data_IF_626116789236
#
_entry.id   IF_626116789236
#
_cell.length_a   1.000
_cell.length_b   1.000
_cell.length_c   1.000
_cell.angle_alpha   90.00
_cell.angle_beta   90.00
_cell.angle_gamma   90.00
#
_symmetry.space_group_name_H-M   'P 1'
#
loop_
_entity.id
_entity.type
_entity.pdbx_description
1 polymer ?
#
# COMPACT_ATOMS: atom_id res chain seq x y z
N UNK A 1 9.36 7.68 2.38
CA UNK A 1 9.93 6.80 3.13
C UNK A 1 8.74 5.94 2.41
N UNK A 2 9.25 4.70 2.06
CA UNK A 2 8.28 3.62 1.92
C UNK A 2 8.21 2.64 2.89
N UNK A 3 6.85 2.20 3.15
CA UNK A 3 6.44 0.93 3.87
C UNK A 3 5.81 -0.19 3.05
N UNK A 4 7.02 -1.48 3.10
CA UNK A 4 6.13 -2.63 2.42
C UNK A 4 5.61 -3.42 3.79
N UNK A 5 4.23 -3.83 3.44
CA UNK A 5 4.02 -4.15 4.93
C UNK A 5 3.05 -6.07 4.67
N UNK A 6 3.51 -7.09 5.33
CA UNK A 6 2.81 -8.17 5.14
C UNK A 6 2.76 -8.64 6.00
N UNK A 7 1.37 -9.76 6.66
CA UNK A 7 1.34 -10.47 7.89
C UNK A 7 3.03 -11.19 7.91
N UNK A 8 2.86 -11.01 9.60
CA UNK A 8 3.85 -11.50 10.27
C UNK A 8 3.99 -13.14 9.99
N UNK A 9 3.45 -14.17 9.96
CA UNK A 9 3.05 -15.20 9.39
C UNK A 9 3.49 -15.22 8.39
N UNK A 10 3.93 -16.83 8.47
CA UNK A 10 4.62 -17.45 7.29
C UNK A 10 5.41 -16.58 6.02
N UNK A 11 6.63 -15.80 7.16
CA UNK A 11 7.71 -15.30 6.37
C UNK A 11 7.27 -14.82 5.76
N UNK A 12 6.58 -13.70 5.57
CA UNK A 12 6.21 -13.18 4.35
C UNK A 12 7.21 -11.59 4.61
N UNK A 13 6.98 -11.18 5.78
CA UNK A 13 8.20 -10.09 6.12
C UNK A 13 9.55 -10.71 5.34
N UNK A 14 10.01 -11.78 6.02
CA UNK A 14 11.47 -11.92 5.60
C UNK A 14 11.60 -11.85 4.41
N UNK A 15 10.97 -12.63 3.52
CA UNK A 15 10.81 -12.77 1.92
C UNK A 15 10.87 -11.28 1.48
N UNK A 16 10.34 -10.50 1.74
CA UNK A 16 10.18 -9.16 1.65
C UNK A 16 11.23 -8.28 1.75
N UNK A 17 11.89 -8.75 3.38
CA UNK A 17 13.62 -8.03 3.36
C UNK A 17 14.58 -8.68 2.60
N UNK A 18 14.12 -9.69 2.06
CA UNK A 18 15.17 -10.19 1.43
C UNK A 18 14.98 -9.75 -0.14
N UNK A 19 13.86 -9.54 -0.42
CA UNK A 19 13.88 -8.80 -1.64
C UNK A 19 14.05 -7.24 -1.98
N UNK A 20 14.21 -6.75 -0.76
CA UNK A 20 13.87 -5.33 -1.13
C UNK A 20 15.99 -5.03 -0.80
N UNK A 21 16.44 -6.47 -0.02
CA UNK A 21 18.07 -6.03 -0.18
C UNK A 21 18.54 -6.96 -1.76
N UNK A 22 18.27 -7.66 -1.84
CA UNK A 22 18.31 -7.98 -3.68
C UNK A 22 18.46 -6.93 -4.36
N UNK A 23 17.44 -6.30 -4.07
CA UNK A 23 17.25 -4.96 -5.39
C UNK A 23 17.94 -4.10 -5.44
N UNK A 24 18.48 -3.47 -3.86
CA UNK A 24 19.51 -2.75 -3.34
C UNK A 24 21.06 -3.24 -3.73
N UNK A 25 21.20 -4.00 -3.94
CA UNK A 25 22.59 -4.73 -4.53
C UNK A 25 22.89 -4.93 -5.91
N UNK A 26 21.21 -4.99 -6.49
CA UNK A 26 20.95 -5.07 -8.43
C UNK A 26 21.63 -3.51 -8.39
N UNK A 27 20.84 -2.49 -7.71
CA UNK A 27 20.78 -1.35 -8.39
C UNK A 27 22.41 -0.24 -7.83
N UNK A 28 22.66 -1.06 -6.88
CA UNK A 28 24.18 -0.62 -6.18
C UNK A 28 25.58 -1.22 -7.47
N UNK A 29 25.49 -2.61 -8.06
CA UNK A 29 26.16 -2.98 -9.09
C UNK A 29 25.95 -2.02 -10.52
N UNK A 30 24.65 -0.95 -10.62
CA UNK A 30 24.86 -0.99 -12.65
C UNK A 30 26.06 0.44 -12.17
N UNK A 31 26.95 0.17 -13.41
CA UNK A 31 27.70 0.54 -13.69
C UNK A 31 27.89 2.26 -14.04
N UNK A 32 28.11 3.07 -13.23
CA UNK A 32 27.54 4.50 -13.64
C UNK A 32 28.67 5.31 -14.59
N UNK A 33 29.52 4.32 -15.44
CA UNK A 33 29.92 4.84 -16.72
C UNK A 33 29.27 5.49 -17.75
N UNK A 34 28.83 7.16 -17.49
CA UNK A 34 29.24 7.64 -18.60
C UNK A 34 29.20 8.09 -19.82
N UNK A 35 28.31 6.64 -20.71
CA UNK A 35 28.14 6.92 -22.48
C UNK A 35 26.93 6.21 -22.57
N UNK A 36 25.98 7.28 -22.62
CA UNK A 36 23.98 6.92 -22.79
C UNK A 36 23.26 6.74 -21.88
N UNK A 37 23.04 7.24 -21.74
CA UNK A 37 21.79 7.50 -20.51
C UNK A 37 22.33 7.63 -19.20
N UNK A 38 21.47 8.79 -18.26
CA UNK A 38 21.85 8.96 -17.00
C UNK A 38 20.92 7.69 -16.06
N UNK A 39 22.41 7.17 -16.22
CA UNK A 39 21.85 6.47 -15.04
C UNK A 39 21.71 7.18 -13.68
N UNK A 40 20.59 7.30 -13.38
CA UNK A 40 20.72 8.43 -11.99
C UNK A 40 20.78 7.39 -10.64
N UNK A 41 20.99 7.70 -9.33
CA UNK A 41 21.67 7.35 -8.53
C UNK A 41 20.30 7.40 -7.78
N UNK A 42 19.32 7.74 -8.11
CA UNK A 42 17.53 8.20 -7.66
C UNK A 42 17.18 6.52 -7.13
N UNK A 43 17.51 5.41 -7.90
CA UNK A 43 16.63 4.35 -7.78
C UNK A 43 17.41 3.62 -6.05
N UNK A 44 18.86 3.52 -6.35
CA UNK A 44 19.83 3.63 -4.86
C UNK A 44 19.19 4.45 -3.83
N UNK A 45 19.19 5.63 -3.94
CA UNK A 45 18.59 6.53 -3.12
C UNK A 45 16.96 6.30 -2.35
N UNK A 46 16.07 5.96 -3.52
CA UNK A 46 14.78 5.23 -3.01
C UNK A 46 14.72 4.25 -2.45
N UNK A 47 15.66 3.44 -2.36
CA UNK A 47 16.20 2.16 -2.28
C UNK A 47 16.56 2.26 -0.11
N UNK A 48 16.85 3.11 0.06
CA UNK A 48 17.63 3.74 1.26
C UNK A 48 16.43 4.20 2.08
N UNK A 49 15.26 4.46 1.21
CA UNK A 49 13.73 4.80 2.24
C UNK A 49 13.08 3.91 2.24
N UNK A 50 13.68 2.75 1.64
CA UNK A 50 11.95 1.41 1.72
C UNK A 50 12.19 0.71 3.22
N UNK A 51 11.18 0.45 3.78
CA UNK A 51 11.14 -0.28 5.13
C UNK A 51 10.29 -1.41 5.04
N UNK A 52 10.84 -2.48 5.11
CA UNK A 52 9.52 -3.67 5.54
C UNK A 52 9.14 -3.57 6.95
N UNK A 53 7.39 -4.10 6.98
CA UNK A 53 7.31 -3.54 8.64
C UNK A 53 5.94 -4.84 8.78
N UNK A 54 5.65 -5.90 9.54
CA UNK A 54 4.78 -6.35 9.69
C UNK A 54 3.11 -5.38 10.27
N UNK A 55 1.85 -5.96 9.32
CA UNK A 55 0.97 -5.42 9.59
C UNK A 55 -0.34 -6.83 9.51
N UNK A 56 -0.81 -6.98 10.68
CA UNK A 56 -1.91 -7.78 10.59
C UNK A 56 -2.85 -7.19 10.27
N UNK A 57 -3.82 -7.29 9.56
CA UNK A 57 -5.27 -6.12 9.54
C UNK A 57 -6.58 -6.49 10.58
N UNK A 58 -5.74 -7.59 11.45
CA UNK A 58 -7.31 -7.62 12.35
C UNK A 58 -6.75 -6.43 13.32
N UNK A 59 -5.65 -5.75 13.62
CA UNK A 59 -5.30 -4.57 14.25
C UNK A 59 -6.10 -3.24 13.85
N UNK A 60 -6.86 -3.27 13.13
CA UNK A 60 -7.38 -2.00 12.85
C UNK A 60 -8.42 -1.90 14.24
N UNK A 61 -9.20 -3.05 14.65
CA UNK A 61 -9.95 -3.26 15.84
C UNK A 61 -9.51 -3.00 17.17
N UNK A 62 -7.98 -2.87 17.42
CA UNK A 62 -7.34 -3.43 18.06
C UNK A 62 -6.86 -2.00 19.37
N UNK A 63 -7.18 -1.61 20.53
CA UNK A 63 -6.85 -0.62 21.39
C UNK A 63 -5.62 -0.09 21.06
N UNK A 64 -4.83 -0.87 21.08
CA UNK A 64 -3.28 -0.24 20.35
C UNK A 64 -2.40 -1.05 19.10
N UNK A 65 -2.38 -0.15 18.16
CA UNK A 65 -2.64 -0.57 16.66
C UNK A 65 -0.74 -0.07 16.39
N UNK A 66 -0.54 -0.70 15.40
CA UNK A 66 0.61 -0.26 15.00
C UNK A 66 0.91 1.41 14.26
N UNK A 67 2.19 1.94 15.10
CA UNK A 67 2.23 3.20 14.86
C UNK A 67 2.46 3.45 13.07
N UNK A 68 2.86 2.64 12.27
CA UNK A 68 2.83 2.74 10.83
C UNK A 68 0.59 3.26 10.32
N UNK A 69 0.03 2.69 11.14
CA UNK A 69 -1.38 3.10 11.12
C UNK A 69 -1.21 4.20 10.95
N UNK A 70 -0.86 5.38 11.79
CA UNK A 70 -1.18 6.78 12.50
C UNK A 70 -0.21 7.47 11.70
N UNK A 71 0.84 6.96 11.01
CA UNK A 71 1.85 7.93 10.06
C UNK A 71 0.86 8.43 8.84
N UNK A 72 0.80 9.37 8.52
CA UNK A 72 0.65 10.62 7.25
C UNK A 72 1.11 9.80 6.05
N UNK A 73 0.40 8.90 5.15
CA UNK A 73 0.81 8.60 3.67
C UNK A 73 0.23 9.30 2.71
N UNK A 74 1.26 9.68 1.75
CA UNK A 74 0.71 10.17 1.07
C UNK A 74 0.32 9.15 -0.45
N UNK A 75 0.71 7.84 -0.45
CA UNK A 75 0.00 7.10 -1.47
C UNK A 75 -0.01 5.77 -0.35
N UNK A 76 -1.24 4.95 -0.94
CA UNK A 76 -1.90 3.40 -0.35
C UNK A 76 -1.60 2.47 -1.54
N UNK A 77 -1.00 1.38 -1.85
CA UNK A 77 -0.87 0.83 -2.62
C UNK A 77 -0.81 -1.27 -2.43
N UNK A 78 -2.20 -1.24 -3.01
CA UNK A 78 -2.52 -2.76 -3.07
C UNK A 78 -2.85 -3.68 -4.01
N UNK A 79 -2.51 -4.73 -4.42
CA UNK A 79 -2.82 -5.80 -5.51
C UNK A 79 -2.93 -6.92 -5.33
N UNK A 80 -3.81 -7.90 -6.23
CA UNK A 80 -4.59 -9.68 -5.63
C UNK A 80 -4.88 -9.48 -4.24
N UNK A 81 -5.55 -8.65 -3.46
CA UNK A 81 -5.22 -9.23 -2.03
C UNK A 81 -6.75 -9.30 -1.69
N UNK A 82 -7.61 -9.66 -3.00
CA UNK A 82 -8.77 -10.21 -2.31
C UNK A 82 -8.66 -11.80 -2.92
N UNK A 83 -8.87 -12.46 -1.58
CA UNK A 83 -9.05 -13.99 -1.97
C UNK A 83 -9.59 -15.29 -1.07
N UNK A 84 -9.85 -14.42 -0.09
CA UNK A 84 -10.73 -14.87 1.13
C UNK A 84 -11.51 -13.45 1.59
N UNK A 85 -12.53 -13.96 2.50
CA UNK A 85 -13.44 -13.36 2.89
C UNK A 85 -13.11 -12.40 4.48
N UNK A 86 -11.80 -13.16 4.90
CA UNK A 86 -11.10 -11.73 5.86
C UNK A 86 -10.47 -10.56 5.05
N UNK A 87 -9.90 -11.04 4.03
CA UNK A 87 -9.14 -9.88 2.80
C UNK A 87 -10.54 -9.00 2.30
N UNK A 88 -11.52 -9.37 1.56
CA UNK A 88 -12.67 -8.62 1.68
C UNK A 88 -13.06 -7.82 2.17
N UNK A 89 -13.56 -8.28 4.02
CA UNK A 89 -13.59 -7.52 4.88
C UNK A 89 -12.69 -6.64 5.75
N UNK A 90 -11.53 -7.07 5.77
CA UNK A 90 -10.64 -6.12 6.47
C UNK A 90 -9.90 -5.11 5.53
N UNK A 91 -9.62 -5.27 4.27
CA UNK A 91 -8.96 -4.04 3.39
C UNK A 91 -9.70 -3.06 3.40
N UNK A 92 -10.61 -2.99 3.21
CA UNK A 92 -11.58 -1.29 2.93
C UNK A 92 -11.29 -1.06 4.62
N UNK A 93 -11.43 -1.36 6.10
CA UNK A 93 -11.00 -1.20 7.18
C UNK A 93 -9.86 -0.40 7.38
N UNK A 94 -8.83 -1.47 7.04
CA UNK A 94 -7.27 -1.02 7.00
C UNK A 94 -7.21 0.28 6.30
N UNK A 95 -8.11 0.40 4.70
CA UNK A 95 -7.80 1.81 4.02
C UNK A 95 -8.33 3.47 4.59
N UNK A 96 -9.45 2.71 5.27
CA UNK A 96 -10.05 3.65 6.03
C UNK A 96 -9.25 4.19 6.90
N UNK A 97 -8.71 3.46 8.02
CA UNK A 97 -8.18 3.96 9.32
C UNK A 97 -6.63 4.81 8.53
N UNK A 98 -5.95 4.13 7.96
CA UNK A 98 -5.22 4.89 6.73
C UNK A 98 -4.99 6.15 6.23
N UNK A 99 -6.46 6.36 5.19
CA UNK A 99 -6.83 8.04 4.70
C UNK A 99 -7.16 8.26 6.49
N UNK A 100 -7.47 7.85 7.24
CA UNK A 100 -7.85 9.36 8.76
C UNK A 100 -6.76 9.31 9.26
N UNK A 101 -5.92 8.56 9.43
CA UNK A 101 -4.42 9.29 9.64
C UNK A 101 -3.82 10.39 9.12
N UNK A 102 -3.79 10.12 7.51
CA UNK A 102 -3.26 11.21 7.17
C UNK A 102 -3.81 12.93 7.34
N UNK A 103 -5.31 12.13 7.63
CA UNK A 103 -6.23 13.61 7.68
C UNK A 103 -6.21 14.33 9.06
N UNK A 104 -6.17 13.25 10.14
CA UNK A 104 -5.62 13.44 11.73
C UNK A 104 -4.46 14.68 12.05
N UNK A 105 -3.06 14.40 11.09
CA UNK A 105 -1.90 15.36 11.34
C UNK A 105 -2.06 16.61 11.20
N UNK A 106 -2.44 17.44 12.05
CA UNK A 106 -2.14 18.58 12.21
C UNK A 106 -1.62 19.56 12.97
N UNK A 107 -0.43 19.44 12.59
CA UNK A 107 0.59 20.51 13.27
C UNK A 107 0.82 21.53 12.68
N UNK A 108 1.09 22.05 11.09
CA UNK A 108 1.33 22.76 10.51
C UNK A 108 0.07 23.47 9.77
N UNK A 109 0.28 24.82 10.21
CA UNK A 109 -0.97 25.51 10.06
C UNK A 109 -1.38 26.00 8.55
N UNK A 110 -0.45 25.49 7.38
CA UNK A 110 -0.94 26.34 6.50
C UNK A 110 -1.67 25.35 5.30
N UNK A 111 -1.85 24.35 5.58
CA UNK A 111 -2.58 23.77 4.37
C UNK A 111 -3.60 22.78 4.95
N UNK A 112 -4.68 22.58 4.03
CA UNK A 112 -5.40 21.53 4.43
C UNK A 112 -5.12 20.04 4.12
N UNK A 113 -5.01 19.15 5.04
CA UNK A 113 -4.54 17.83 4.62
C UNK A 113 -5.29 17.05 3.01
N UNK A 114 -4.74 16.98 2.50
CA UNK A 114 -4.82 16.38 0.80
C UNK A 114 -4.98 14.80 1.53
N UNK A 115 -5.92 14.33 1.20
CA UNK A 115 -5.92 12.24 1.30
C UNK A 115 -5.56 11.88 0.55
N UNK A 116 -4.65 10.59 1.34
CA UNK A 116 -3.75 10.08 0.56
C UNK A 116 -4.53 9.73 -1.15
N UNK A 117 -3.13 9.15 -1.95
CA UNK A 117 -3.92 8.62 -3.20
C UNK A 117 -3.84 7.20 -3.15
N UNK A 118 -4.84 6.70 -3.11
CA UNK A 118 -5.24 5.31 -2.54
C UNK A 118 -5.29 4.44 -4.22
N UNK A 119 -4.74 3.57 -5.14
CA UNK A 119 -4.50 2.62 -5.84
C UNK A 119 -4.26 1.29 -5.40
N UNK A 120 -5.90 0.40 -6.17
CA UNK A 120 -6.03 -0.98 -5.37
C UNK A 120 -6.38 -1.58 -6.93
N UNK A 121 -5.64 -3.28 -6.73
CA UNK A 121 -5.97 -3.75 -8.16
C UNK A 121 -6.22 -5.37 -7.91
N UNK A 122 -7.27 -5.84 -8.17
CA UNK A 122 -7.26 -7.60 -7.90
C UNK A 122 -7.94 -8.22 -9.29
N UNK A 123 -7.69 -9.32 -9.45
CA UNK A 123 -8.76 -10.10 -10.35
C UNK A 123 -9.75 -10.54 -10.18
N UNK A 124 -11.01 -9.59 -10.62
CA UNK A 124 -12.13 -9.03 -10.42
C UNK A 124 -12.54 -10.83 -11.43
N UNK A 125 -14.09 -11.20 -10.37
CA UNK A 125 -14.77 -12.62 -10.76
C UNK A 125 -13.77 -13.89 -10.49
N UNK A 126 -12.87 -13.58 -9.60
CA UNK A 126 -11.66 -14.77 -9.28
C UNK A 126 -13.08 -15.53 -8.72
N UNK A 127 -13.82 -14.20 -7.54
CA UNK A 127 -14.74 -15.37 -7.05
C UNK A 127 -15.73 -13.97 -6.75
N UNK A 128 -16.76 -14.54 -7.32
CA UNK A 128 -17.86 -13.07 -7.25
C UNK A 128 -18.81 -12.60 -6.23
N UNK A 129 -18.66 -13.55 -4.82
CA UNK A 129 -19.52 -13.14 -3.78
C UNK A 129 -18.17 -12.63 -2.88
N UNK A 130 -16.93 -12.48 -3.35
CA UNK A 130 -15.66 -11.70 -2.42
C UNK A 130 -15.55 -10.38 -2.95
N UNK A 131 -15.95 -10.16 -4.70
CA UNK A 131 -16.05 -8.67 -4.85
C UNK A 131 -17.54 -8.51 -4.31
N UNK A 132 -18.40 -8.91 -4.31
CA UNK A 132 -19.33 -8.23 -3.96
C UNK A 132 -19.34 -7.71 -2.11
N UNK A 133 -18.80 -8.54 -1.52
CA UNK A 133 -18.34 -8.53 0.03
C UNK A 133 -17.45 -7.36 0.02
N UNK A 134 -16.51 -7.02 -0.79
CA UNK A 134 -15.29 -6.16 -0.50
C UNK A 134 -15.90 -4.61 -1.12
N UNK A 135 -17.37 -4.80 -2.36
CA UNK A 135 -17.80 -3.32 -2.78
C UNK A 135 -18.57 -2.98 -1.67
N UNK A 136 -19.40 -4.02 -1.26
CA UNK A 136 -19.93 -3.64 -0.02
C UNK A 136 -19.72 -3.11 1.44
N UNK A 137 -18.39 -3.70 1.47
CA UNK A 137 -17.82 -3.37 2.72
C UNK A 137 -16.93 -2.20 2.15
N UNK A 138 -16.76 -1.60 1.65
CA UNK A 138 -15.72 -0.16 1.02
C UNK A 138 -17.24 0.54 1.33
N UNK A 139 -18.38 0.56 0.76
CA UNK A 139 -19.26 1.49 1.06
C UNK A 139 -19.93 1.17 2.33
N UNK A 140 -19.93 0.66 3.38
CA UNK A 140 -20.27 0.87 4.76
C UNK A 140 -18.99 1.40 5.99
N UNK A 141 -17.76 1.24 4.57
CA UNK A 141 -16.50 2.10 5.50
C UNK A 141 -16.59 4.04 5.22
N UNK A 142 -17.28 4.07 3.86
CA UNK A 142 -17.50 5.57 3.20
C UNK A 142 -16.24 5.48 2.31
N UNK A 143 -15.68 4.45 1.97
CA UNK A 143 -14.72 4.27 0.98
C UNK A 143 -15.74 4.95 -0.58
N UNK A 144 -15.03 5.60 -1.57
CA UNK A 144 -16.13 5.83 -2.84
C UNK A 144 -14.95 5.58 -3.85
N UNK A 145 -15.14 4.37 -4.49
CA UNK A 145 -14.37 3.16 -5.92
C UNK A 145 -14.54 3.86 -7.01
N UNK A 146 -13.38 4.22 -7.34
CA UNK A 146 -13.49 5.24 -9.10
C UNK A 146 -12.62 3.67 -9.93
N UNK A 147 -13.08 3.46 -10.71
CA UNK A 147 -12.27 2.41 -12.23
C UNK A 147 -11.62 3.11 -12.69
N UNK A 148 -9.77 3.43 -12.50
CA UNK A 148 -9.29 3.85 -13.10
C UNK A 148 -9.10 3.05 -14.75
N UNK A 149 -8.89 1.38 -14.94
CA UNK A 149 -8.52 0.76 -15.44
C UNK A 149 -9.33 -0.22 -15.49
N UNK A 150 -9.44 -1.30 -16.65
CA UNK A 150 -9.61 -0.48 -18.11
C UNK A 150 -10.49 0.54 -17.98
N UNK A 151 -9.97 1.77 -19.17
CA UNK A 151 -11.16 3.28 -19.50
C UNK A 151 -12.30 2.23 -19.71
N UNK A 152 -13.15 3.72 -19.90
CA UNK A 152 -14.62 3.35 -20.20
C UNK A 152 -14.74 3.28 -21.39
N UNK A 153 -13.63 3.20 -22.43
CA UNK A 153 -13.44 3.69 -23.67
C UNK A 153 -12.95 1.73 -24.23
N UNK A 154 -12.80 0.85 -23.21
CA UNK A 154 -12.23 -0.81 -23.50
C UNK A 154 -12.95 -1.32 -23.95
N UNK A 155 -14.39 -1.51 -24.03
CA UNK A 155 -15.66 -2.05 -23.99
C UNK A 155 -16.25 -2.10 -25.40
#
# INVERSE_FOLDING_TARGET
>A
RVALTEMEEGNACEWLRHNVELNRQRLAAVPTDGAHGEASNDGLEVMGNVEVAPLDWCCVEADERPALMDCRWDAIIGSDLIYNEAGATMLPRVMRVLIDAACRTTGARDLPPSPPCVLYAHTRYRFEHLDRDFFEECAKTGLVLSRVWPAEDER
#
